data_IF_541323121089
#
_entry.id   IF_541323121089
#
_cell.length_a   1.000
_cell.length_b   1.000
_cell.length_c   1.000
_cell.angle_alpha   90.00
_cell.angle_beta   90.00
_cell.angle_gamma   90.00
#
_symmetry.space_group_name_H-M   'P 1'
#
loop_
_entity.id
_entity.type
_entity.pdbx_description
1 polymer ?
#
# COMPACT_ATOMS: atom_id res chain seq x y z
N UNK A 1 -3.43 -2.25 22.09
CA UNK A 1 -2.36 -2.09 22.57
C UNK A 1 -2.11 -0.54 22.08
N UNK A 2 -0.65 0.01 22.49
CA UNK A 2 -0.23 0.58 21.70
C UNK A 2 0.72 0.31 21.02
N UNK A 3 0.81 0.77 19.45
CA UNK A 3 1.65 -0.08 18.55
C UNK A 3 2.10 1.41 17.55
N UNK A 4 3.66 1.39 16.89
CA UNK A 4 3.96 1.94 16.03
C UNK A 4 3.24 1.91 14.93
N UNK A 5 3.16 3.31 14.07
CA UNK A 5 2.78 2.93 12.81
C UNK A 5 3.04 1.97 11.80
N UNK A 6 4.70 1.65 11.77
CA UNK A 6 5.00 0.80 10.84
C UNK A 6 4.71 -0.24 11.43
N UNK A 7 4.68 -0.70 12.76
CA UNK A 7 3.89 -2.37 13.20
C UNK A 7 2.47 -2.24 13.22
N UNK A 8 2.06 -0.97 12.81
CA UNK A 8 0.30 -1.54 12.67
C UNK A 8 0.49 -1.43 10.67
N UNK A 9 0.71 -1.50 10.08
CA UNK A 9 1.11 -2.02 8.73
C UNK A 9 1.48 -3.34 8.80
N UNK A 10 2.29 -3.64 9.40
CA UNK A 10 3.03 -5.38 9.95
C UNK A 10 2.22 -6.02 9.93
N UNK A 11 1.09 -5.28 11.32
CA UNK A 11 0.08 -6.58 11.29
C UNK A 11 -1.26 -6.63 10.45
N UNK A 12 -1.02 -5.38 9.63
CA UNK A 12 -2.10 -5.41 8.96
C UNK A 12 -1.99 -6.41 7.62
N UNK A 13 -0.75 -6.04 7.23
CA UNK A 13 -0.26 -7.31 6.33
C UNK A 13 -0.25 -8.38 6.20
N UNK A 14 -0.14 -8.85 8.00
CA UNK A 14 -0.31 -10.20 8.44
C UNK A 14 -1.44 -10.79 8.92
N UNK A 15 -2.50 -10.22 9.11
CA UNK A 15 -3.81 -10.71 8.78
C UNK A 15 -4.38 -10.70 7.86
N UNK A 16 -4.31 -9.82 6.98
CA UNK A 16 -4.70 -10.25 5.68
C UNK A 16 -4.00 -11.52 4.92
N UNK A 17 -2.94 -11.61 5.02
CA UNK A 17 -1.95 -13.21 4.46
C UNK A 17 -2.59 -14.07 4.86
N UNK A 18 -2.34 -13.98 6.46
CA UNK A 18 -3.33 -15.48 7.40
C UNK A 18 -5.03 -15.52 6.69
N UNK A 19 -5.73 -14.60 6.54
CA UNK A 19 -7.09 -14.27 6.04
C UNK A 19 -7.24 -15.05 4.64
N UNK A 20 -6.16 -14.79 4.20
CA UNK A 20 -6.51 -14.89 2.05
C UNK A 20 -5.10 -15.64 1.84
N UNK A 21 -5.07 -16.89 1.18
CA UNK A 21 -3.98 -17.35 0.45
C UNK A 21 -3.76 -16.92 -0.79
N UNK A 22 -4.37 -15.68 -1.26
CA UNK A 22 -4.61 -15.00 -2.60
C UNK A 22 -3.35 -13.46 -2.32
N UNK A 23 -3.60 -12.85 -0.93
CA UNK A 23 -3.02 -12.28 -0.73
C UNK A 23 -1.52 -12.17 -0.93
N UNK A 24 -0.12 -11.58 -1.94
CA UNK A 24 1.12 -11.67 -1.89
C UNK A 24 1.85 -10.50 -1.29
N UNK A 25 2.96 -10.24 -1.05
CA UNK A 25 3.65 -8.85 -0.95
C UNK A 25 4.92 -9.24 -1.49
N UNK A 26 5.03 -8.17 -2.74
CA UNK A 26 6.14 -8.30 -3.41
C UNK A 26 6.65 -6.77 -3.51
N UNK A 27 7.99 -6.59 -4.06
CA UNK A 27 8.41 -5.07 -4.08
C UNK A 27 9.91 -4.98 -3.98
N UNK A 28 10.53 -4.18 -4.28
CA UNK A 28 12.08 -3.56 -3.60
C UNK A 28 12.32 -3.79 -2.21
N UNK A 29 13.42 -4.29 -1.29
CA UNK A 29 13.71 -4.10 -0.20
C UNK A 29 12.41 -5.06 0.88
N UNK A 30 11.22 -5.89 0.28
CA UNK A 30 10.60 -6.21 1.29
C UNK A 30 10.84 -7.29 2.36
N UNK A 31 12.74 -8.13 1.59
CA UNK A 31 13.30 -8.84 2.44
C UNK A 31 15.07 -8.85 3.36
N UNK A 32 14.97 -7.65 2.71
CA UNK A 32 16.13 -6.86 2.97
C UNK A 32 16.05 -6.71 4.32
N UNK A 33 17.28 -6.61 5.14
CA UNK A 33 17.47 -6.64 7.10
C UNK A 33 16.55 -5.49 7.80
N UNK A 34 16.20 -4.21 6.41
CA UNK A 34 15.76 -3.15 7.26
C UNK A 34 14.15 -3.16 7.15
N UNK A 35 13.68 -4.62 6.15
CA UNK A 35 12.55 -4.94 6.17
C UNK A 35 11.39 -3.97 5.82
N UNK A 36 12.13 -2.73 4.51
CA UNK A 36 10.90 -1.87 4.29
C UNK A 36 10.79 -0.88 5.75
N UNK A 37 11.67 0.03 6.45
CA UNK A 37 11.36 -0.10 7.78
C UNK A 37 10.26 0.11 9.00
N UNK A 38 10.74 -1.63 8.54
CA UNK A 38 10.23 -2.82 9.55
C UNK A 38 9.04 -2.97 9.25
N UNK A 39 8.22 -2.64 8.57
CA UNK A 39 7.19 -2.78 7.97
C UNK A 39 6.67 -3.87 7.49
N UNK A 40 7.86 -4.91 7.06
CA UNK A 40 7.38 -6.19 6.15
C UNK A 40 8.46 -7.61 7.49
N UNK A 41 8.41 -7.03 8.11
CA UNK A 41 9.45 -7.50 9.34
C UNK A 41 8.45 -9.27 9.67
N UNK A 42 9.15 -10.53 9.46
CA UNK A 42 8.76 -11.46 9.65
C UNK A 42 8.02 -12.33 9.08
N UNK A 43 7.81 -11.44 7.70
CA UNK A 43 6.58 -11.79 6.64
C UNK A 43 6.92 -12.98 6.14
N UNK A 44 8.66 -12.99 5.60
CA UNK A 44 8.89 -13.47 4.28
C UNK A 44 8.76 -15.06 5.26
N UNK A 45 10.15 -15.39 6.82
CA UNK A 45 9.96 -16.53 7.44
C UNK A 45 8.51 -17.04 7.67
N UNK A 46 7.19 -16.28 7.89
CA UNK A 46 6.41 -16.78 7.85
C UNK A 46 5.34 -17.35 6.93
N UNK A 47 5.49 -16.74 5.54
CA UNK A 47 4.89 -17.25 4.35
C UNK A 47 5.83 -17.72 3.42
N UNK A 48 6.83 -17.49 3.25
CA UNK A 48 7.84 -17.89 2.32
C UNK A 48 7.80 -16.97 0.75
N UNK A 49 8.69 -17.50 0.11
CA UNK A 49 9.04 -16.77 -1.26
C UNK A 49 7.96 -16.93 -1.82
N UNK A 50 6.75 -17.78 -2.28
CA UNK A 50 6.10 -18.23 -3.08
C UNK A 50 4.89 -16.78 -2.64
N UNK A 51 5.14 -16.31 -1.16
CA UNK A 51 4.21 -15.28 -0.87
C UNK A 51 4.80 -13.80 -0.76
N UNK A 52 5.82 -13.71 -0.13
CA UNK A 52 6.68 -12.58 0.02
C UNK A 52 8.05 -12.52 -0.55
N UNK A 53 8.18 -11.72 -1.96
CA UNK A 53 9.84 -11.87 -2.16
C UNK A 53 9.81 -10.26 -3.07
N UNK A 54 10.97 -10.46 -3.00
CA UNK A 54 11.92 -9.19 -3.75
C UNK A 54 11.83 -9.33 -5.19
N UNK A 55 11.63 -8.17 -5.69
CA UNK A 55 11.55 -7.95 -7.37
C UNK A 55 12.79 -7.48 -7.84
N UNK A 56 13.71 -7.56 -9.22
CA UNK A 56 14.32 -6.70 -9.73
C UNK A 56 14.56 -5.23 -9.79
N UNK A 57 15.44 -4.22 -9.78
CA UNK A 57 14.47 -3.32 -9.83
C UNK A 57 14.70 -2.55 -11.29
N UNK A 58 13.22 -2.72 -11.94
CA UNK A 58 12.29 -2.33 -12.74
C UNK A 58 10.98 -2.28 -12.56
N UNK A 59 11.08 -1.05 -12.13
CA UNK A 59 9.67 -0.25 -11.57
C UNK A 59 8.38 -0.83 -12.39
N UNK A 60 8.69 -0.98 -13.60
CA UNK A 60 7.76 -0.81 -14.81
C UNK A 60 7.36 -2.04 -14.69
N UNK A 61 8.15 -2.96 -15.21
CA UNK A 61 8.08 -4.80 -15.58
C UNK A 61 7.60 -5.02 -14.28
N UNK A 62 8.23 -5.00 -12.79
CA UNK A 62 6.93 -5.40 -11.53
C UNK A 62 5.52 -5.19 -11.46
N UNK A 63 5.25 -3.79 -11.81
CA UNK A 63 4.13 -2.99 -11.79
C UNK A 63 2.99 -3.86 -12.95
N UNK A 64 3.50 -4.20 -14.23
CA UNK A 64 2.72 -4.97 -15.31
C UNK A 64 2.82 -6.83 -14.54
N UNK A 65 4.00 -7.11 -13.74
CA UNK A 65 3.70 -8.72 -13.46
C UNK A 65 2.80 -8.39 -12.34
N UNK A 66 2.57 -7.66 -11.94
CA UNK A 66 1.37 -7.22 -10.51
C UNK A 66 0.00 -7.37 -10.82
N UNK A 67 -0.13 -6.28 -11.80
CA UNK A 67 -1.41 -6.21 -12.81
C UNK A 67 -1.81 -7.88 -13.25
N UNK A 68 -1.06 -8.61 -13.92
CA UNK A 68 -0.65 -9.61 -14.23
C UNK A 68 -1.70 -11.29 -13.46
N UNK A 69 -0.59 -10.96 -12.54
CA UNK A 69 -1.21 -11.42 -11.14
C UNK A 69 -2.47 -11.26 -10.66
N UNK A 70 -2.80 -10.04 -10.41
CA UNK A 70 -3.91 -9.50 -10.18
C UNK A 70 -5.38 -9.95 -10.61
N UNK A 71 -5.10 -10.06 -12.37
CA UNK A 71 -6.40 -10.91 -13.02
C UNK A 71 -6.23 -11.74 -12.99
N UNK A 72 -5.08 -13.07 -12.55
CA UNK A 72 -5.33 -14.41 -12.49
C UNK A 72 -6.03 -14.66 -10.97
N UNK A 73 -6.83 -13.33 -10.06
CA UNK A 73 -7.52 -13.36 -9.08
C UNK A 73 -6.38 -13.32 -7.78
N UNK A 74 -5.04 -12.96 -7.65
CA UNK A 74 -4.30 -12.97 -6.61
C UNK A 74 -4.73 -11.44 -6.08
N UNK A 75 -4.07 -10.93 -4.83
CA UNK A 75 -3.97 -9.89 -4.30
C UNK A 75 -2.77 -9.29 -3.80
N UNK A 76 -1.77 -8.70 -5.44
CA UNK A 76 -0.75 -8.33 -4.97
C UNK A 76 -0.83 -7.00 -4.02
N UNK A 77 0.67 -6.70 -3.05
CA UNK A 77 0.58 -5.90 -2.70
C UNK A 77 1.83 -5.47 -2.84
N UNK A 78 2.71 -4.22 -3.76
CA UNK A 78 3.63 -3.75 -4.28
C UNK A 78 4.29 -2.51 -3.50
N UNK A 79 5.38 -3.00 -3.17
CA UNK A 79 6.03 -1.71 -2.53
C UNK A 79 6.98 -1.24 -3.39
N UNK A 80 6.32 0.39 -2.91
CA UNK A 80 8.04 1.04 -3.87
C UNK A 80 8.85 1.47 -2.55
N UNK A 81 10.50 1.99 -2.27
CA UNK A 81 10.90 2.51 -0.89
C UNK A 81 10.48 3.96 -1.08
N UNK A 82 10.30 4.72 -2.49
CA UNK A 82 10.10 5.71 -2.62
C UNK A 82 8.63 5.66 -3.59
N UNK A 83 8.49 6.92 -3.27
CA UNK A 83 6.93 7.04 -4.34
C UNK A 83 8.00 8.11 -5.54
N UNK A 84 8.72 8.49 -5.30
CA UNK A 84 9.75 8.68 -6.80
C UNK A 84 10.02 7.46 -7.77
N UNK A 85 10.29 6.08 -7.29
CA UNK A 85 10.65 5.11 -7.75
C UNK A 85 9.31 4.78 -8.92
N UNK A 86 8.09 5.23 -8.49
CA UNK A 86 6.85 4.89 -8.90
C UNK A 86 6.78 5.32 -9.93
N UNK A 87 7.08 6.95 -10.17
CA UNK A 87 7.47 7.28 -11.68
C UNK A 87 7.98 6.87 -13.10
N UNK A 88 8.23 6.12 -12.67
CA UNK A 88 8.99 4.82 -13.51
C UNK A 88 7.86 4.05 -13.99
N UNK A 89 7.16 3.24 -13.42
CA UNK A 89 5.81 2.72 -13.54
C UNK A 89 4.36 3.19 -13.79
N UNK A 90 4.43 4.94 -14.03
CA UNK A 90 3.46 5.50 -14.04
C UNK A 90 2.45 5.03 -15.41
N UNK A 91 3.22 4.35 -16.18
CA UNK A 91 2.17 3.90 -17.61
C UNK A 91 1.60 2.62 -17.16
N UNK A 92 1.78 1.96 -16.39
CA UNK A 92 1.44 0.86 -15.97
C UNK A 92 0.41 0.61 -14.94
N UNK A 93 0.57 2.23 -14.25
CA UNK A 93 -0.72 2.82 -12.78
C UNK A 93 -1.91 3.19 -13.28
N UNK A 94 -1.42 4.12 -14.27
CA UNK A 94 -2.07 5.45 -14.65
C UNK A 94 -3.24 4.71 -15.88
N UNK A 95 -2.85 3.89 -17.29
CA UNK A 95 -3.06 3.62 -18.43
C UNK A 95 -3.37 1.77 -18.10
N UNK A 96 -3.16 1.32 -17.34
CA UNK A 96 -3.38 -0.26 -17.04
C UNK A 96 -4.25 -0.17 -16.09
N UNK A 97 -3.79 0.33 -14.76
CA UNK A 97 -4.19 -0.86 -13.39
C UNK A 97 -5.43 0.27 -13.44
N UNK A 98 -5.38 1.46 -13.73
CA UNK A 98 -6.41 2.57 -12.94
C UNK A 98 -8.03 2.38 -14.26
N UNK A 99 -7.34 1.74 -15.27
CA UNK A 99 -8.48 1.93 -16.69
C UNK A 99 -9.33 0.90 -16.73
N UNK A 100 -8.92 -0.79 -16.21
CA UNK A 100 -8.66 -2.43 -16.84
C UNK A 100 -10.60 -2.22 -16.27
N UNK A 101 -10.88 -1.93 -15.09
CA UNK A 101 -12.42 -1.87 -14.79
C UNK A 101 -13.22 -1.19 -15.38
N UNK A 102 -13.07 0.17 -15.95
CA UNK A 102 -13.99 1.08 -16.92
C UNK A 102 -13.96 0.21 -18.29
N UNK A 103 -12.65 -0.16 -19.00
CA UNK A 103 -12.56 -0.74 -20.53
C UNK A 103 -13.14 -1.98 -20.75
N UNK A 104 -13.43 -2.69 -19.30
CA UNK A 104 -14.19 -3.98 -19.25
C UNK A 104 -16.01 -3.79 -18.88
N UNK A 105 -15.74 -2.85 -19.08
CA UNK A 105 -17.38 -2.51 -18.64
C UNK A 105 -18.05 -2.93 -16.96
N UNK A 106 -16.79 -3.26 -16.16
CA UNK A 106 -17.13 -3.51 -14.82
C UNK A 106 -16.80 -5.04 -14.68
N UNK A 107 -16.47 -6.04 -15.76
CA UNK A 107 -16.47 -7.57 -15.70
C UNK A 107 -15.17 -7.78 -14.93
N UNK A 108 -14.19 -7.02 -15.44
CA UNK A 108 -12.65 -7.44 -14.82
C UNK A 108 -12.39 -6.14 -13.86
N UNK A 109 -11.96 -6.55 -12.49
CA UNK A 109 -10.91 -5.55 -11.93
C UNK A 109 -9.73 -6.30 -11.65
N UNK A 110 -8.73 -5.03 -11.06
CA UNK A 110 -7.32 -4.82 -10.96
C UNK A 110 -6.93 -4.72 -9.07
N UNK A 111 -7.51 -6.08 -8.55
CA UNK A 111 -7.32 -5.53 -6.91
C UNK A 111 -5.84 -5.68 -6.54
N UNK A 112 -5.15 -4.50 -6.83
CA UNK A 112 -4.21 -4.22 -6.16
C UNK A 112 -3.23 -3.13 -5.23
N UNK A 113 -3.21 -3.06 -4.63
CA UNK A 113 -2.63 -2.31 -3.40
C UNK A 113 -1.29 -2.16 -3.78
N UNK A 114 -0.91 -0.52 -3.77
CA UNK A 114 0.84 0.18 -4.72
C UNK A 114 0.97 0.95 -2.95
N UNK A 115 1.83 0.68 -2.41
CA UNK A 115 2.20 0.88 -0.90
C UNK A 115 3.79 2.08 -1.41
N UNK A 116 3.28 3.11 -1.41
CA UNK A 116 4.49 4.42 -1.60
C UNK A 116 5.08 5.21 -0.12
N UNK A 117 6.04 5.08 -0.03
CA UNK A 117 6.76 5.91 0.94
C UNK A 117 6.68 7.23 0.51
N UNK A 118 6.18 8.46 1.28
CA UNK A 118 6.42 9.68 1.35
C UNK A 118 7.00 10.29 2.22
N UNK A 119 7.63 11.62 1.42
CA UNK A 119 8.10 12.64 2.99
C UNK A 119 9.14 13.52 2.52
N UNK A 120 9.46 14.57 3.04
CA UNK A 120 10.71 15.61 3.11
C UNK A 120 11.08 15.49 4.31
N UNK A 121 12.38 16.47 4.03
CA UNK A 121 13.54 16.70 5.49
C UNK A 121 14.28 15.71 6.01
N UNK A 122 14.89 14.69 5.01
CA UNK A 122 15.57 13.48 6.07
C UNK A 122 16.94 13.64 5.41
N UNK A 123 17.07 14.36 4.60
CA UNK A 123 18.10 14.52 4.04
C UNK A 123 19.08 14.08 2.72
N UNK A 124 18.07 13.13 2.06
CA UNK A 124 18.27 12.30 1.21
C UNK A 124 18.05 12.89 -0.08
N UNK A 125 18.28 13.92 -0.29
CA UNK A 125 18.02 15.07 -1.47
C UNK A 125 16.71 14.92 -2.08
N UNK A 126 16.63 15.73 -3.12
CA UNK A 126 15.03 16.16 -3.94
C UNK A 126 14.51 15.21 -4.41
N UNK A 127 15.12 13.88 -4.69
CA UNK A 127 14.81 12.95 -5.85
C UNK A 127 14.73 11.85 -4.91
N UNK A 128 14.80 11.93 -3.69
CA UNK A 128 13.99 10.49 -2.24
C UNK A 128 13.66 11.15 -1.33
N UNK A 129 12.65 12.68 -1.49
CA UNK A 129 11.91 13.09 -0.52
C UNK A 129 10.72 14.12 -0.74
N UNK A 130 10.22 13.59 -2.18
CA UNK A 130 8.68 14.55 -2.53
C UNK A 130 7.61 13.50 -1.90
N UNK A 131 7.04 14.68 -1.89
CA UNK A 131 5.38 14.12 -1.63
C UNK A 131 4.19 14.59 -3.36
N UNK A 132 3.79 13.10 -3.94
CA UNK A 132 3.06 13.41 -5.26
C UNK A 132 1.60 12.76 -4.98
N UNK A 133 1.41 13.00 -3.71
CA UNK A 133 -0.06 12.56 -4.00
C UNK A 133 -0.94 12.63 -5.35
N UNK A 134 -0.96 14.12 -5.12
CA UNK A 134 -1.87 14.81 -5.72
C UNK A 134 -1.92 14.39 -7.61
N UNK A 135 -0.47 14.08 -8.03
CA UNK A 135 -0.19 13.22 -9.54
C UNK A 135 -1.32 12.09 -9.43
N UNK A 136 -1.23 11.36 -8.15
CA UNK A 136 -1.84 9.82 -8.29
C UNK A 136 -3.65 10.15 -8.00
N UNK A 137 -3.86 11.51 -7.11
CA UNK A 137 -5.36 11.96 -7.46
C UNK A 137 -5.71 12.30 -8.20
N UNK A 138 -5.15 13.24 -9.01
CA UNK A 138 -5.59 13.27 -10.08
C UNK A 138 -6.54 12.33 -11.27
N UNK A 139 -5.99 11.09 -11.11
CA UNK A 139 -6.37 9.61 -12.01
C UNK A 139 -7.51 8.95 -11.90
N UNK A 140 -8.60 9.24 -12.63
CA UNK A 140 -9.91 8.50 -12.49
C UNK A 140 -9.12 6.84 -12.51
N UNK A 141 -9.82 6.10 -11.76
CA UNK A 141 -10.08 4.67 -11.93
C UNK A 141 -9.00 4.77 -10.16
N UNK A 142 -8.10 5.29 -9.97
CA UNK A 142 -7.26 5.47 -8.47
C UNK A 142 -7.87 5.12 -7.04
N UNK A 143 -7.98 4.60 -6.37
CA UNK A 143 -8.09 5.06 -4.57
C UNK A 143 -7.08 5.60 -4.13
N UNK A 144 -7.06 6.57 -3.78
CA UNK A 144 -6.20 7.11 -2.90
C UNK A 144 -6.06 7.25 -1.50
N UNK A 145 -5.55 6.80 -0.78
CA UNK A 145 -5.57 6.45 0.97
C UNK A 145 -3.76 7.21 1.78
N UNK A 146 -4.14 8.03 2.79
CA UNK A 146 -3.15 8.58 3.03
C UNK A 146 -3.31 8.77 4.68
N UNK A 147 -3.18 7.76 5.69
CA UNK A 147 -3.17 7.34 6.73
C UNK A 147 -2.63 8.17 7.55
N UNK A 148 -3.18 9.26 8.58
CA UNK A 148 -2.45 10.33 9.56
C UNK A 148 -2.26 9.37 11.28
N UNK A 149 -2.34 7.84 11.21
CA UNK A 149 -2.25 7.48 12.38
C UNK A 149 -2.27 5.95 12.91
N UNK A 150 -1.43 5.11 13.48
CA UNK A 150 -1.53 3.58 13.78
C UNK A 150 -2.41 3.18 13.68
N UNK A 151 -4.06 3.89 14.02
CA UNK A 151 -5.31 2.91 13.99
C UNK A 151 -5.50 3.02 12.75
N UNK A 152 -6.06 4.01 11.57
CA UNK A 152 -6.49 4.35 10.42
C UNK A 152 -5.33 3.24 9.35
N UNK A 153 -4.07 3.00 9.79
CA UNK A 153 -2.56 2.77 8.87
C UNK A 153 -3.37 1.14 8.89
N UNK A 154 -3.46 0.83 10.00
CA UNK A 154 -4.06 -0.73 9.94
C UNK A 154 -5.35 -0.92 9.28
N UNK A 155 -6.51 -0.13 9.40
CA UNK A 155 -7.89 -0.26 8.88
C UNK A 155 -7.93 -0.08 7.50
N UNK A 156 -7.67 1.06 7.37
CA UNK A 156 -7.02 1.42 5.63
C UNK A 156 -6.53 0.79 4.87
N UNK A 157 -5.56 -0.03 5.19
CA UNK A 157 -4.91 -0.86 4.69
C UNK A 157 -5.27 -2.11 4.73
N UNK A 158 -5.87 -2.92 5.50
CA UNK A 158 -6.83 -4.07 5.57
C UNK A 158 -8.32 -3.91 4.42
N UNK A 159 -9.12 -2.89 4.53
CA UNK A 159 -9.61 -1.85 3.26
C UNK A 159 -9.32 -1.75 1.73
N UNK A 160 -7.98 -1.65 1.99
CA UNK A 160 -7.35 -1.17 0.66
C UNK A 160 -6.88 -2.89 0.00
N UNK A 161 -6.36 -4.08 0.93
CA UNK A 161 -6.59 -4.98 0.33
C UNK A 161 -7.59 -5.72 -0.01
N UNK A 162 -8.63 -5.28 0.72
CA UNK A 162 -10.07 -6.15 0.39
C UNK A 162 -10.95 -5.39 -0.97
N UNK A 163 -10.44 -4.21 -1.43
CA UNK A 163 -11.09 -3.94 -2.73
C UNK A 163 -10.46 -4.10 -3.91
N UNK A 164 -11.51 -4.07 -4.57
CA UNK A 164 -11.52 -4.77 -6.19
C UNK A 164 -10.82 -3.79 -7.11
N UNK A 165 -10.77 -2.92 -6.76
CA UNK A 165 -9.59 -1.68 -7.59
C UNK A 165 -8.46 -1.16 -7.23
N UNK A 166 -7.42 -0.94 -7.78
CA UNK A 166 -6.21 -0.02 -7.36
C UNK A 166 -6.18 0.60 -6.54
N UNK A 167 -5.56 0.52 -5.38
CA UNK A 167 -5.95 1.78 -4.42
C UNK A 167 -3.86 2.08 -4.10
N UNK A 168 -3.68 3.20 -4.05
CA UNK A 168 -2.51 3.87 -4.27
C UNK A 168 -2.40 4.36 -2.24
N UNK A 169 -1.76 3.43 -1.40
CA UNK A 169 -1.05 3.65 -0.27
C UNK A 169 -0.37 4.40 0.02
N UNK A 170 -0.23 5.83 0.49
CA UNK A 170 0.74 6.83 1.00
C UNK A 170 1.00 6.46 2.39
N UNK A 171 2.29 5.94 2.60
CA UNK A 171 2.75 5.74 3.75
C UNK A 171 3.81 7.28 4.18
N UNK A 172 3.55 7.93 4.96
CA UNK A 172 4.48 9.70 5.41
C UNK A 172 5.39 8.83 6.49
N UNK A 173 6.77 8.87 5.86
CA UNK A 173 7.73 8.44 6.46
C UNK A 173 8.28 8.84 8.11
N UNK A 174 7.97 10.05 8.45
CA UNK A 174 8.04 10.36 10.20
C UNK A 174 6.78 10.00 10.68
N UNK A 175 5.68 9.40 10.21
CA UNK A 175 4.71 8.65 10.61
C UNK A 175 5.23 7.14 11.63
N UNK A 176 6.23 6.81 10.54
CA UNK A 176 6.58 5.51 11.32
C UNK A 176 6.80 5.21 12.31
N UNK A 177 7.04 5.87 13.25
CA UNK A 177 7.80 5.70 15.11
C UNK A 177 6.74 6.59 16.28
N UNK A 178 5.29 7.13 15.35
CA UNK A 178 4.70 7.59 15.85
C UNK A 178 3.58 6.37 16.12
N UNK A 179 3.21 6.66 17.71
CA UNK A 179 2.90 5.55 18.41
C UNK A 179 1.01 5.72 18.53
N UNK A 180 0.16 5.15 18.49
CA UNK A 180 -1.59 5.04 18.63
C UNK A 180 -2.07 3.58 19.12
N UNK A 181 -2.87 3.70 19.53
CA UNK A 181 -4.11 2.59 20.39
C UNK A 181 -4.38 2.09 18.93
N UNK A 182 -4.26 0.65 18.76
CA UNK A 182 -4.35 -0.32 17.85
C UNK A 182 -4.78 -1.63 18.43
N UNK A 183 -6.71 -1.78 17.48
CA UNK A 183 -7.19 -3.45 18.29
C UNK A 183 -6.04 -4.18 17.80
N UNK A 184 -5.86 -5.46 18.69
CA UNK A 184 -5.30 -6.70 18.18
C UNK A 184 -6.67 -7.19 16.92
N UNK A 185 -7.22 -7.41 17.01
CA UNK A 185 -8.39 -7.72 16.01
C UNK A 185 -8.33 -6.94 14.67
N UNK A 186 -8.81 -7.72 13.88
CA UNK A 186 -9.19 -8.13 12.47
C UNK A 186 -9.98 -6.33 12.41
N UNK A 187 -10.31 -5.16 11.43
CA UNK A 187 -11.62 -4.31 11.44
C UNK A 187 -10.97 -3.83 9.86
N UNK A 188 -12.47 -3.04 9.69
CA UNK A 188 -11.79 -2.36 8.18
C UNK A 188 -12.39 -0.46 8.85
N UNK A 189 -11.60 0.19 8.00
CA UNK A 189 -12.31 1.33 8.09
C UNK A 189 -12.80 1.88 6.49
N UNK A 190 -14.09 2.23 6.04
CA UNK A 190 -14.83 2.54 5.33
C UNK A 190 -13.87 3.30 4.48
N UNK A 191 -13.37 3.21 3.18
CA UNK A 191 -12.61 3.96 1.99
C UNK A 191 -13.50 5.50 1.62
N UNK A 192 -13.63 6.49 1.27
CA UNK A 192 -14.12 7.67 1.00
C UNK A 192 -14.89 7.87 2.13
N UNK A 193 -14.81 7.56 3.72
CA UNK A 193 -15.74 7.80 4.70
C UNK A 193 -15.10 8.90 5.51
N UNK A 194 -15.21 10.44 5.82
CA UNK A 194 -14.60 11.64 6.26
C UNK A 194 -14.90 10.77 8.11
N UNK A 195 -14.18 11.41 8.78
CA UNK A 195 -14.17 11.34 10.32
C UNK A 195 -13.93 12.52 11.37
N UNK A 196 -15.35 12.75 11.61
CA UNK A 196 -15.70 13.96 12.35
C UNK A 196 -14.61 13.90 13.73
N UNK A 197 -13.43 14.66 13.36
CA UNK A 197 -12.48 14.86 14.83
C UNK A 197 -12.87 15.71 15.69
N UNK A 198 -13.77 16.92 15.67
CA UNK A 198 -14.22 18.00 16.24
C UNK A 198 -15.62 18.15 16.08
N UNK A 199 -16.72 18.28 16.64
CA UNK A 199 -17.61 18.89 15.95
C UNK A 199 -17.94 20.62 16.86
N UNK A 200 -18.11 20.81 15.44
CA UNK A 200 -18.56 22.78 15.40
C UNK A 200 -20.52 22.83 16.17
N UNK A 201 -20.53 24.21 16.33
CA UNK A 201 -21.88 24.56 16.71
C UNK A 201 -22.42 25.28 15.48
N UNK A 202 -22.06 25.35 14.39
CA UNK A 202 -22.34 25.45 13.33
C UNK A 202 -22.50 24.98 12.08
#
# INVERSE_FOLDING_TARGET
MIKKFSEAINEALDLSMRKDKKVILMGLGVDDPKRIFGTTKNLLEKYGYNRVFDVPTAENGMMGIAIGISIEGFKPIICHQRVEFSLLAMEQIINQAAKWNYMFAGTMSVPLVIRLIIGKGWGQGPQHSQSLESIFAHIPGLKIISPSNAYDAKGLLISSIEDKNPVIFFEHRWLHQTTGKVPKKYYKIPIGKAKILKKGKD
#
